data_IF_457261309820
#
_entry.id   IF_457261309820
#
_cell.length_a   1.000
_cell.length_b   1.000
_cell.length_c   1.000
_cell.angle_alpha   90.00
_cell.angle_beta   90.00
_cell.angle_gamma   90.00
#
_symmetry.space_group_name_H-M   'P 1'
#
loop_
_entity.id
_entity.type
_entity.pdbx_description
1 polymer ?
#
# COMPACT_ATOMS: atom_id res chain seq x y z
N UNK A 1 0.81 3.62 22.53
CA UNK A 1 0.20 2.80 21.77
C UNK A 1 0.52 1.93 21.05
N UNK A 2 1.37 1.07 20.83
CA UNK A 2 2.42 0.43 19.36
C UNK A 2 1.45 -0.21 18.81
N UNK A 3 0.67 0.19 17.66
CA UNK A 3 0.61 0.57 16.35
C UNK A 3 1.43 -0.73 15.69
N UNK A 4 1.33 -2.20 15.42
CA UNK A 4 2.05 -2.66 14.34
C UNK A 4 1.35 -2.89 13.01
N UNK A 5 2.27 -2.82 12.23
CA UNK A 5 1.94 -2.81 10.92
C UNK A 5 2.60 -4.64 10.57
N UNK A 6 2.10 -5.21 9.10
CA UNK A 6 2.33 -6.28 9.01
C UNK A 6 2.61 -6.74 7.56
N UNK A 7 3.66 -6.54 7.21
CA UNK A 7 4.33 -6.74 5.87
C UNK A 7 4.51 -8.31 5.33
N UNK A 8 3.87 -8.24 4.45
CA UNK A 8 4.38 -9.68 3.76
C UNK A 8 5.33 -9.46 2.66
N UNK A 9 6.56 -9.80 2.98
CA UNK A 9 7.48 -9.89 2.25
C UNK A 9 7.87 -10.25 0.82
N UNK A 10 7.40 -11.77 0.81
CA UNK A 10 6.79 -12.52 -0.22
C UNK A 10 6.31 -11.98 -1.25
N UNK A 11 5.03 -11.34 -1.07
CA UNK A 11 4.43 -10.51 -1.49
C UNK A 11 4.31 -9.59 -2.55
N UNK A 12 5.05 -8.32 -1.56
CA UNK A 12 5.88 -7.52 -1.86
C UNK A 12 7.09 -7.83 -2.92
N UNK A 13 7.78 -8.83 -2.56
CA UNK A 13 8.84 -8.91 -3.21
C UNK A 13 8.35 -9.64 -4.86
N UNK A 14 8.02 -10.49 -5.26
CA UNK A 14 6.50 -10.42 -6.09
C UNK A 14 6.42 -9.34 -6.95
N UNK A 15 5.70 -8.19 -6.34
CA UNK A 15 4.92 -7.07 -6.94
C UNK A 15 5.94 -6.28 -7.18
N UNK A 16 7.28 -6.35 -6.67
CA UNK A 16 8.09 -5.59 -7.06
C UNK A 16 8.93 -5.80 -7.93
N UNK A 17 9.18 -7.74 -8.50
CA UNK A 17 9.43 -7.64 -9.82
C UNK A 17 8.83 -7.48 -10.94
N UNK A 18 7.60 -6.16 -11.25
CA UNK A 18 6.56 -5.43 -12.11
C UNK A 18 6.97 -3.96 -11.90
N UNK A 19 8.00 -3.56 -11.81
CA UNK A 19 8.77 -1.94 -11.49
C UNK A 19 10.39 -2.33 -11.85
N UNK A 20 10.89 -1.29 -12.81
CA UNK A 20 11.79 -1.20 -13.17
C UNK A 20 12.72 -0.38 -11.98
N UNK A 21 13.45 -0.70 -11.26
CA UNK A 21 14.34 -0.11 -10.23
C UNK A 21 15.16 1.00 -10.46
N UNK A 22 15.57 1.40 -11.85
CA UNK A 22 15.85 2.47 -12.35
C UNK A 22 15.18 3.68 -12.73
N UNK A 23 13.91 3.25 -12.47
CA UNK A 23 12.49 4.19 -12.88
C UNK A 23 11.97 4.78 -11.40
N UNK A 24 11.59 6.02 -11.21
CA UNK A 24 11.06 6.79 -10.20
C UNK A 24 9.76 5.85 -9.93
N UNK A 25 9.77 5.13 -9.03
CA UNK A 25 8.30 4.41 -8.44
C UNK A 25 8.01 5.20 -7.27
N UNK A 26 6.37 5.44 -6.16
CA UNK A 26 5.72 5.62 -5.37
C UNK A 26 5.12 5.01 -5.51
N UNK A 27 4.70 3.74 -4.46
CA UNK A 27 3.65 2.92 -4.43
C UNK A 27 3.13 2.67 -2.55
N UNK A 28 1.65 2.87 -2.90
CA UNK A 28 1.17 2.55 -1.46
C UNK A 28 -0.47 2.47 -1.70
N UNK A 29 -1.04 3.22 -0.65
CA UNK A 29 -2.48 3.33 -0.45
C UNK A 29 -2.36 4.80 -0.96
N UNK A 30 -3.13 4.99 -1.79
CA UNK A 30 -3.69 6.24 -1.99
C UNK A 30 -5.00 7.14 -1.41
N UNK A 31 -4.06 8.26 -0.82
CA UNK A 31 -5.11 9.01 -0.11
C UNK A 31 -5.02 10.86 -0.68
N UNK A 32 -6.71 11.20 -1.40
CA UNK A 32 -6.90 12.44 -1.82
C UNK A 32 -6.38 13.65 -1.36
N UNK A 33 -6.96 14.17 0.08
CA UNK A 33 -7.05 15.47 0.55
C UNK A 33 -6.03 16.64 0.63
N UNK A 34 -4.39 16.11 0.42
CA UNK A 34 -3.55 17.15 0.56
C UNK A 34 -3.11 17.76 -1.22
N UNK A 35 -3.13 16.80 -1.45
CA UNK A 35 -2.23 17.06 -3.42
C UNK A 35 -3.30 16.06 -4.33
N UNK A 36 -3.04 17.32 -5.53
CA UNK A 36 -4.10 16.80 -6.62
C UNK A 36 -3.39 15.18 -7.22
N UNK A 37 -2.46 14.69 -7.35
CA UNK A 37 -2.28 13.39 -7.50
C UNK A 37 -2.24 12.45 -6.63
N UNK A 38 -2.62 12.55 -5.27
CA UNK A 38 -2.58 12.39 -4.02
C UNK A 38 -1.27 12.18 -3.34
N UNK A 39 -1.29 11.61 -2.11
CA UNK A 39 -0.20 10.83 -1.59
C UNK A 39 -0.47 8.87 -1.11
N UNK A 40 0.75 8.68 -0.66
CA UNK A 40 0.52 7.28 -0.48
C UNK A 40 0.68 7.32 1.15
N UNK A 41 -0.04 6.89 1.82
CA UNK A 41 -0.14 6.52 3.43
C UNK A 41 0.69 5.91 4.26
N UNK A 42 1.09 6.80 5.46
CA UNK A 42 2.53 6.36 5.78
C UNK A 42 2.44 5.22 6.88
N UNK A 43 1.70 4.76 6.45
CA UNK A 43 1.37 3.38 7.26
C UNK A 43 2.50 2.27 6.65
N UNK A 44 1.95 1.77 5.41
CA UNK A 44 3.84 1.34 4.02
C UNK A 44 3.42 2.25 2.98
N UNK A 45 4.09 2.54 2.40
CA UNK A 45 4.71 2.80 1.24
C UNK A 45 6.06 2.08 0.62
N UNK A 46 6.43 2.41 -0.46
CA UNK A 46 7.63 1.93 -1.18
C UNK A 46 8.17 3.05 -2.29
N UNK A 47 9.31 3.88 -2.21
CA UNK A 47 10.06 4.11 -2.94
C UNK A 47 10.76 3.29 -3.58
N UNK A 48 10.90 3.48 -4.78
CA UNK A 48 12.41 2.92 -5.75
C UNK A 48 13.70 3.23 -5.94
N UNK A 49 14.57 2.78 -5.35
CA UNK A 49 16.21 3.26 -5.94
C UNK A 49 16.15 4.57 -7.07
N UNK A 50 15.59 4.52 -7.54
CA UNK A 50 15.77 6.02 -8.74
C UNK A 50 14.56 7.06 -7.82
N UNK A 51 13.27 6.91 -7.23
CA UNK A 51 12.98 7.78 -6.56
C UNK A 51 13.59 8.29 -5.39
N UNK A 52 14.19 7.55 -4.07
CA UNK A 52 14.86 7.81 -3.36
C UNK A 52 16.13 8.83 -3.73
N UNK A 53 17.05 8.76 -4.85
CA UNK A 53 17.83 9.01 -4.96
C UNK A 53 17.95 10.44 -6.06
N UNK A 54 16.84 10.67 -6.59
CA UNK A 54 16.62 12.26 -6.97
C UNK A 54 15.42 12.90 -6.41
N UNK A 55 15.36 12.21 -4.89
CA UNK A 55 14.22 13.13 -3.92
C UNK A 55 15.65 13.53 -2.82
N UNK A 56 16.51 12.93 -2.66
CA UNK A 56 17.98 13.52 -2.18
C UNK A 56 18.95 14.38 -2.98
N UNK A 57 18.73 14.59 -3.61
CA UNK A 57 19.21 15.46 -5.10
C UNK A 57 18.70 16.56 -5.20
N UNK A 58 17.43 16.25 -5.84
CA UNK A 58 16.94 17.33 -5.81
C UNK A 58 15.94 18.10 -5.23
N UNK A 59 15.44 17.52 -4.19
CA UNK A 59 14.02 18.54 -3.25
C UNK A 59 14.77 17.86 -1.86
N UNK A 60 15.26 17.29 -1.24
CA UNK A 60 15.08 16.95 0.52
C UNK A 60 15.71 18.63 1.01
N UNK A 61 17.05 18.48 0.67
CA UNK A 61 17.54 20.01 0.92
C UNK A 61 17.11 21.41 0.89
N UNK A 62 16.13 20.89 -0.37
CA UNK A 62 15.53 22.48 -0.65
C UNK A 62 14.21 22.68 0.12
N UNK A 63 14.02 23.52 1.39
CA UNK A 63 12.80 24.06 1.93
C UNK A 63 11.57 24.87 0.83
N UNK A 64 11.91 25.42 -0.26
CA UNK A 64 10.99 25.83 -1.25
C UNK A 64 10.25 24.68 -1.70
N UNK A 65 11.12 23.33 -2.02
CA UNK A 65 10.74 22.27 -2.61
C UNK A 65 10.06 21.24 -1.89
N UNK A 66 10.65 21.06 -1.11
CA UNK A 66 10.63 20.38 0.26
C UNK A 66 10.26 20.76 1.56
N UNK A 67 8.96 21.68 2.08
CA UNK A 67 8.80 22.85 3.20
C UNK A 67 8.59 21.33 4.22
N UNK A 68 8.95 21.81 5.53
CA UNK A 68 8.26 21.07 6.75
C UNK A 68 7.07 21.02 6.24
N UNK A 69 6.26 20.00 7.36
CA UNK A 69 4.89 19.78 7.66
C UNK A 69 4.44 18.54 8.76
N UNK A 70 3.69 19.06 8.82
CA UNK A 70 3.58 17.70 10.77
C UNK A 70 3.11 16.60 10.29
N UNK A 71 2.75 16.38 9.01
CA UNK A 71 2.20 14.93 8.42
C UNK A 71 3.08 14.43 7.86
N UNK A 72 3.68 13.12 8.49
CA UNK A 72 5.17 12.90 7.58
C UNK A 72 4.66 12.37 6.21
N UNK A 73 3.80 11.61 5.61
CA UNK A 73 3.57 11.06 4.28
C UNK A 73 2.44 11.91 3.62
N UNK A 74 1.88 13.18 3.89
CA UNK A 74 2.13 14.59 2.84
C UNK A 74 3.13 15.17 3.02
N UNK A 75 3.97 15.31 3.32
CA UNK A 75 5.40 16.10 3.27
C UNK A 75 5.96 15.32 2.51
N UNK A 76 6.69 13.81 2.66
CA UNK A 76 6.94 13.04 1.34
C UNK A 76 6.54 13.25 0.42
N UNK A 77 5.21 13.13 -0.06
CA UNK A 77 4.46 13.32 -0.95
C UNK A 77 4.99 14.81 -1.84
N UNK A 78 4.65 15.91 -1.12
CA UNK A 78 4.82 17.24 -1.43
C UNK A 78 6.58 17.04 -1.98
N UNK A 79 7.40 16.66 -1.49
CA UNK A 79 8.52 16.79 -1.87
C UNK A 79 9.02 16.05 -3.12
N UNK A 80 7.83 14.57 -3.17
CA UNK A 80 8.30 13.79 -4.36
C UNK A 80 7.42 15.19 -5.59
N UNK A 81 6.14 15.20 -5.56
CA UNK A 81 5.60 16.00 -6.62
C UNK A 81 6.20 17.29 -6.71
N UNK A 82 7.26 17.89 -6.02
CA UNK A 82 8.14 18.99 -6.54
C UNK A 82 8.64 18.77 -7.39
N UNK A 83 9.31 16.72 -7.67
CA UNK A 83 10.25 16.53 -9.18
C UNK A 83 9.46 15.79 -9.28
N UNK A 84 8.20 15.59 -9.88
CA UNK A 84 7.09 15.11 -10.71
C UNK A 84 7.00 13.57 -10.67
N UNK A 85 7.15 12.99 -9.16
CA UNK A 85 7.19 11.73 -8.76
C UNK A 85 5.67 11.72 -8.25
N UNK A 86 4.55 10.97 -8.63
CA UNK A 86 3.84 11.07 -8.42
C UNK A 86 3.26 9.32 -7.53
N UNK A 87 2.57 9.22 -6.91
CA UNK A 87 2.11 7.53 -6.40
C UNK A 87 1.52 7.16 -7.35
N UNK A 88 1.41 6.29 -7.56
CA UNK A 88 0.81 5.55 -9.08
C UNK A 88 -0.42 4.28 -8.01
N UNK A 89 -1.54 3.85 -8.88
CA UNK A 89 -2.79 3.05 -8.44
C UNK A 89 -1.69 1.13 -8.13
N UNK A 90 -2.08 0.82 -7.32
CA UNK A 90 -1.20 -0.11 -7.08
C UNK A 90 -2.39 -1.53 -6.77
N UNK A 91 -3.54 -1.13 -6.93
CA UNK A 91 -4.48 -2.49 -6.64
C UNK A 91 -4.01 -3.46 -7.79
N UNK A 92 -5.26 -4.97 -7.57
CA UNK A 92 -4.96 -5.80 -8.49
C UNK A 92 -5.80 -5.43 -9.32
N UNK A 93 -5.83 -6.31 -11.03
CA UNK A 93 -6.84 -6.19 -11.37
C UNK A 93 -8.12 -5.95 -11.11
N UNK A 94 -8.65 -7.01 -10.37
CA UNK A 94 -9.82 -6.58 -9.72
C UNK A 94 -10.27 -4.99 -8.71
N UNK A 95 -9.15 -4.32 -8.45
CA UNK A 95 -9.31 -2.96 -7.95
C UNK A 95 -9.22 -3.63 -6.47
N UNK A 96 -8.76 -4.59 -5.99
CA UNK A 96 -8.67 -5.25 -4.71
C UNK A 96 -7.29 -4.60 -4.38
N UNK A 97 -6.98 -4.10 -2.80
CA UNK A 97 -6.20 -3.62 -2.17
C UNK A 97 -4.72 -3.93 -1.75
N UNK A 98 -3.72 -4.03 -2.01
CA UNK A 98 -2.20 -4.32 -1.69
C UNK A 98 -2.15 -3.83 -0.38
N UNK A 99 -2.25 -2.48 -0.53
CA UNK A 99 -1.75 -1.70 1.20
C UNK A 99 -3.03 -1.34 1.50
N UNK A 100 -3.29 -1.22 2.98
CA UNK A 100 -4.23 -0.93 4.01
C UNK A 100 -4.05 0.29 4.79
N UNK A 101 -4.12 0.89 4.79
CA UNK A 101 -4.60 2.31 5.57
C UNK A 101 -4.79 2.01 7.15
N UNK A 102 -5.92 1.46 6.72
CA UNK A 102 -6.76 0.52 8.45
C UNK A 102 -7.08 -0.51 8.75
N UNK A 103 -7.40 -0.77 9.88
CA UNK A 103 -7.58 -2.73 10.24
C UNK A 103 -8.75 -2.75 9.46
N UNK A 104 -7.90 -4.45 9.29
CA UNK A 104 -8.79 -5.34 9.00
C UNK A 104 -10.42 -5.18 9.11
N UNK A 105 -10.90 -4.64 10.56
CA UNK A 105 -12.01 -4.99 10.31
C UNK A 105 -12.78 -3.36 9.51
N UNK A 106 -12.01 -2.63 9.47
CA UNK A 106 -12.37 -1.08 9.02
C UNK A 106 -12.66 -1.60 7.75
N UNK A 107 -11.32 -2.03 6.84
CA UNK A 107 -10.89 -2.32 5.75
C UNK A 107 -12.17 -3.21 5.07
N UNK A 108 -12.25 -4.19 5.48
CA UNK A 108 -13.85 -5.07 5.71
C UNK A 108 -14.69 -4.20 5.34
N UNK A 109 -15.04 -3.36 6.19
CA UNK A 109 -16.59 -2.48 6.24
C UNK A 109 -16.42 -1.52 5.12
N UNK A 110 -15.45 -1.41 4.43
CA UNK A 110 -15.32 -0.09 3.03
C UNK A 110 -14.83 0.94 3.93
N UNK A 111 -13.53 0.82 4.98
CA UNK A 111 -13.07 1.95 5.44
C UNK A 111 -13.73 3.23 5.59
N UNK A 112 -14.81 4.00 5.01
CA UNK A 112 -15.07 5.03 5.42
C UNK A 112 -16.57 5.01 4.50
N UNK A 113 -17.47 5.79 4.86
CA UNK A 113 -19.18 6.15 4.32
C UNK A 113 -18.25 6.60 3.17
N UNK A 114 -19.73 6.28 2.21
CA UNK A 114 -19.34 6.92 0.63
C UNK A 114 -19.24 8.26 0.21
N UNK A 115 -19.42 8.88 1.13
CA UNK A 115 -19.26 10.49 1.19
C UNK A 115 -17.79 10.77 1.67
N UNK A 116 -17.53 10.34 2.48
CA UNK A 116 -15.82 10.19 2.87
C UNK A 116 -15.26 9.86 2.23
N UNK A 117 -15.46 8.42 1.65
CA UNK A 117 -14.60 8.12 0.64
C UNK A 117 -14.26 9.08 -0.84
N UNK A 118 -15.30 9.54 -0.69
CA UNK A 118 -15.21 10.72 -2.25
C UNK A 118 -14.49 11.63 -1.78
N UNK A 119 -14.01 12.15 -0.47
CA UNK A 119 -13.05 13.14 -0.38
C UNK A 119 -11.59 12.54 0.02
N UNK A 120 -11.65 11.53 0.75
CA UNK A 120 -10.33 10.78 1.24
C UNK A 120 -9.31 9.88 0.83
N UNK A 121 -10.52 9.14 -0.54
CA UNK A 121 -9.71 8.60 -1.17
C UNK A 121 -9.27 8.49 -2.57
N UNK A 122 -8.52 8.20 -3.26
CA UNK A 122 -7.95 8.23 -4.96
C UNK A 122 -8.64 7.16 -5.14
N UNK A 123 -8.64 5.66 -4.66
CA UNK A 123 -9.76 4.74 -5.00
C UNK A 123 -10.19 3.94 -4.31
N UNK A 124 -11.29 4.01 -4.06
CA UNK A 124 -11.77 3.60 -2.73
C UNK A 124 -11.90 2.35 -2.72
N UNK A 125 -11.68 1.39 -1.57
CA UNK A 125 -11.89 0.43 -1.48
C UNK A 125 -13.28 -0.28 -1.92
N UNK A 126 -13.05 -1.44 -1.87
CA UNK A 126 -14.00 -2.35 -2.04
C UNK A 126 -14.44 -2.94 -0.90
N UNK A 127 -15.36 -3.79 -0.49
CA UNK A 127 -16.35 -4.01 0.64
C UNK A 127 -15.68 -5.76 0.82
N UNK A 128 -15.81 -6.06 1.80
CA UNK A 128 -15.66 -7.47 2.24
C UNK A 128 -14.36 -7.91 2.12
N UNK A 129 -14.26 -9.53 1.65
CA UNK A 129 -13.42 -10.01 1.22
C UNK A 129 -12.65 -9.71 -0.05
N UNK A 130 -13.31 -8.80 -0.81
CA UNK A 130 -13.22 -8.00 -1.76
C UNK A 130 -12.15 -6.96 -1.67
N UNK A 131 -11.80 -6.25 -0.73
CA UNK A 131 -11.38 -5.46 0.02
C UNK A 131 -10.01 -5.78 -0.41
N UNK A 132 -9.61 -7.28 0.18
CA UNK A 132 -7.73 -7.29 0.01
C UNK A 132 -7.69 -8.34 -1.03
N UNK A 133 -6.54 -7.98 -1.73
CA UNK A 133 -5.98 -8.78 -3.09
C UNK A 133 -5.10 -9.82 -2.49
N UNK A 134 -5.56 -10.96 -3.22
CA UNK A 134 -4.56 -12.65 -2.61
C UNK A 134 -3.00 -11.91 -2.71
N UNK A 135 -2.73 -11.24 -3.25
CA UNK A 135 -0.95 -11.15 -2.76
C UNK A 135 -1.22 -9.37 -2.26
N UNK A 136 -1.94 -9.26 -1.16
CA UNK A 136 -1.73 -8.21 -0.13
C UNK A 136 -0.29 -8.10 0.55
N UNK A 137 0.27 -6.90 0.74
CA UNK A 137 1.20 -6.54 1.18
C UNK A 137 1.39 -6.22 2.77
N UNK A 138 0.71 -5.08 3.09
CA UNK A 138 0.54 -4.63 3.99
C UNK A 138 -0.62 -4.75 4.92
N UNK A 139 -0.82 -4.67 5.98
CA UNK A 139 -1.92 -4.61 7.10
C UNK A 139 -1.48 -3.51 7.72
N UNK A 140 -2.41 -2.99 8.45
CA UNK A 140 -1.89 -1.44 9.99
C UNK A 140 -2.81 -1.97 10.69
N UNK A 141 -2.94 -1.61 11.84
CA UNK A 141 -3.80 -1.16 12.93
C UNK A 141 -3.84 -2.86 13.77
N UNK A 142 -2.65 -3.53 13.92
CA UNK A 142 -2.82 -4.59 13.98
C UNK A 142 -2.53 -4.77 15.35
N UNK A 143 -2.93 -5.99 16.05
CA UNK A 143 -2.48 -5.86 17.54
C UNK A 143 -2.00 -7.04 17.67
N UNK A 144 -0.86 -7.30 18.62
CA UNK A 144 0.16 -8.25 18.81
C UNK A 144 -0.26 -9.82 18.37
N UNK A 145 -1.57 -10.06 18.63
CA UNK A 145 -2.55 -11.25 18.83
C UNK A 145 -2.73 -11.65 16.90
N UNK A 146 -3.13 -10.52 16.12
CA UNK A 146 -3.43 -10.45 14.64
C UNK A 146 -2.20 -11.00 13.92
N UNK A 147 -1.19 -10.09 14.64
CA UNK A 147 0.30 -9.73 13.94
C UNK A 147 1.01 -11.86 14.39
N UNK A 148 0.83 -12.06 14.90
CA UNK A 148 1.00 -13.76 15.58
C UNK A 148 0.36 -14.59 14.64
N UNK A 149 -1.00 -14.23 14.48
CA UNK A 149 -1.79 -15.25 13.50
C UNK A 149 -1.64 -14.92 11.93
N UNK A 150 -1.21 -13.81 11.74
CA UNK A 150 -0.77 -13.47 10.30
C UNK A 150 0.36 -13.99 9.71
N UNK A 151 1.30 -14.22 10.73
CA UNK A 151 3.03 -14.49 10.64
C UNK A 151 2.91 -16.14 10.58
N UNK A 152 1.41 -17.11 11.78
CA UNK A 152 1.15 -18.26 12.03
C UNK A 152 0.84 -18.74 9.99
N UNK A 153 -0.02 -18.07 9.94
CA UNK A 153 -0.46 -18.71 8.50
C UNK A 153 -0.24 -18.36 7.46
N UNK A 154 1.15 -17.30 7.34
CA UNK A 154 1.47 -16.78 6.38
C UNK A 154 2.84 -17.67 6.42
N UNK A 155 3.75 -18.20 7.12
CA UNK A 155 5.15 -18.60 7.24
C UNK A 155 5.04 -20.47 8.12
N UNK A 156 4.17 -20.26 8.61
CA UNK A 156 4.04 -21.98 9.04
C UNK A 156 3.08 -22.61 8.95
N UNK A 157 1.80 -22.20 8.57
CA UNK A 157 0.67 -22.98 8.47
C UNK A 157 1.19 -23.68 6.71
N UNK A 158 1.09 -24.80 6.64
CA UNK A 158 1.38 -25.72 5.53
C UNK A 158 0.06 -26.30 5.17
N UNK A 159 -0.84 -25.31 4.47
CA UNK A 159 -2.19 -25.62 3.87
C UNK A 159 -1.98 -26.82 2.41
N UNK A 160 -2.47 -27.74 2.88
CA UNK A 160 -2.80 -28.87 1.50
C UNK A 160 -3.74 -28.19 0.40
N UNK A 161 -2.92 -28.04 -0.55
CA UNK A 161 -3.48 -27.02 -1.41
C UNK A 161 -4.32 -28.77 -2.27
N UNK A 162 -5.49 -29.17 -2.29
CA UNK A 162 -6.49 -30.53 -3.19
C UNK A 162 -5.90 -29.72 -4.87
N UNK A 163 -4.98 -30.39 -5.33
CA UNK A 163 -5.05 -30.22 -6.63
C UNK A 163 -6.04 -30.76 -7.31
N UNK A 164 -6.15 -29.43 -8.12
CA UNK A 164 -8.02 -29.54 -8.87
C UNK A 164 -7.73 -30.72 -10.33
N UNK A 165 -8.23 -32.00 -9.62
CA UNK A 165 -8.07 -33.23 -10.65
C UNK A 165 -8.69 -32.54 -11.92
N UNK A 166 -8.17 -32.58 -13.02
CA UNK A 166 -7.94 -32.06 -14.48
C UNK A 166 -9.20 -33.09 -14.69
N UNK A 167 -9.98 -33.65 -15.08
CA UNK A 167 -10.96 -34.51 -15.64
C UNK A 167 -10.79 -34.51 -17.17
N UNK A 168 -9.96 -35.18 -17.63
CA UNK A 168 -9.90 -35.52 -18.84
C UNK A 168 -11.23 -35.85 -19.31
N UNK A 169 -11.83 -35.22 -19.98
CA UNK A 169 -12.99 -35.64 -20.95
C UNK A 169 -12.21 -36.89 -22.18
N UNK A 170 -12.85 -37.77 -21.81
CA UNK A 170 -12.88 -38.89 -23.63
C UNK A 170 -13.79 -38.35 -24.41
#
# INVERSE_FOLDING_TARGET
MLFHFCTFLKNLRQYLTKFDPTKPHYLGFRFRPYLKNGYNSGGVYVLSKAAVKLFIENSYLNETLCPYMEYEDVAMAKCLESIDIHPIDTRDEKGRQRFTPYDVDQMFAGALSEELSRIWFMDKPNEGFNAFSPELISLHHLTPSHFRIAHLVSHHLKIQQKKKHRRQRI
#
